data_IF_720807957581
#
_entry.id   IF_720807957581
#
_cell.length_a   1.000
_cell.length_b   1.000
_cell.length_c   1.000
_cell.angle_alpha   90.00
_cell.angle_beta   90.00
_cell.angle_gamma   90.00
#
_symmetry.space_group_name_H-M   'P 1'
#
loop_
_entity.id
_entity.type
_entity.pdbx_description
1 polymer ?
#
# COMPACT_ATOMS: atom_id res chain seq x y z
N UNK A 1 -32.84 -3.23 -2.64
CA UNK A 1 -32.06 -3.05 -1.69
C UNK A 1 -31.25 -4.64 -1.37
N UNK A 2 -32.21 -5.26 -1.11
CA UNK A 2 -31.81 -6.91 -1.02
C UNK A 2 -30.80 -7.78 -2.39
N UNK A 3 -30.65 -7.12 -3.74
CA UNK A 3 -29.65 -7.31 -4.43
C UNK A 3 -28.45 -6.40 -4.06
N UNK A 4 -28.09 -5.18 -3.59
CA UNK A 4 -27.03 -4.33 -2.93
C UNK A 4 -26.62 -5.57 -1.65
N UNK A 5 -27.88 -5.87 -0.80
CA UNK A 5 -27.45 -6.48 0.31
C UNK A 5 -26.51 -7.92 0.09
N UNK A 6 -26.82 -8.92 -0.77
CA UNK A 6 -26.21 -9.84 -1.24
C UNK A 6 -24.63 -9.76 -1.79
N UNK A 7 -24.77 -9.03 -2.63
CA UNK A 7 -23.56 -8.59 -3.25
C UNK A 7 -22.28 -7.90 -2.96
N UNK A 8 -22.76 -7.34 -1.58
CA UNK A 8 -22.00 -6.35 -0.34
C UNK A 8 -21.09 -7.84 0.44
N UNK A 9 -22.49 -8.83 0.73
CA UNK A 9 -22.25 -9.47 1.88
C UNK A 9 -21.03 -10.74 0.67
N UNK A 10 -21.88 -11.24 -0.57
CA UNK A 10 -20.06 -11.67 -1.82
C UNK A 10 -19.13 -11.16 -1.63
N UNK A 11 -18.68 -9.96 -1.51
CA UNK A 11 -17.56 -8.97 -1.77
C UNK A 11 -16.71 -9.28 -0.21
N UNK A 12 -17.34 -8.87 0.88
CA UNK A 12 -16.94 -9.18 2.04
C UNK A 12 -17.01 -10.79 2.39
N UNK A 13 -17.32 -11.76 2.23
CA UNK A 13 -17.16 -13.06 1.99
C UNK A 13 -15.65 -13.71 1.52
N UNK A 14 -15.78 -12.88 0.16
CA UNK A 14 -15.13 -13.31 -0.64
C UNK A 14 -13.74 -12.66 -1.06
N UNK A 15 -13.54 -11.71 -0.77
CA UNK A 15 -12.49 -10.53 -0.88
C UNK A 15 -11.66 -10.16 0.67
N UNK A 16 -12.66 -9.90 1.57
CA UNK A 16 -12.72 -9.47 3.05
C UNK A 16 -12.07 -10.05 4.19
N UNK A 17 -13.25 -11.22 4.46
CA UNK A 17 -12.89 -11.98 5.40
C UNK A 17 -11.84 -12.83 5.03
N UNK A 18 -11.32 -13.47 4.22
CA UNK A 18 -10.28 -14.14 4.17
C UNK A 18 -8.79 -13.64 4.98
N UNK A 19 -8.71 -12.08 4.19
CA UNK A 19 -7.87 -11.27 5.20
C UNK A 19 -7.84 -10.81 6.38
N UNK A 20 -9.27 -10.65 6.67
CA UNK A 20 -9.34 -10.32 8.36
C UNK A 20 -9.28 -12.04 8.71
N UNK A 21 -9.37 -13.16 8.66
CA UNK A 21 -9.02 -13.94 9.24
C UNK A 21 -8.04 -14.46 9.40
N UNK A 22 -6.98 -14.47 8.43
CA UNK A 22 -5.46 -14.85 8.66
C UNK A 22 -5.24 -13.22 9.34
N UNK A 23 -5.18 -12.20 9.39
CA UNK A 23 -4.78 -10.97 10.34
C UNK A 23 -5.42 -11.32 11.61
N UNK A 24 -6.20 -11.60 11.82
CA UNK A 24 -7.05 -12.03 13.08
C UNK A 24 -5.99 -13.05 13.83
N UNK A 25 -5.54 -14.36 12.92
CA UNK A 25 -5.12 -14.74 13.64
C UNK A 25 -3.60 -14.66 13.57
N UNK A 26 -3.08 -13.62 12.87
CA UNK A 26 -1.52 -13.50 13.37
C UNK A 26 -1.93 -12.11 14.47
N UNK A 27 -3.04 -11.44 14.32
CA UNK A 27 -3.09 -10.68 15.76
C UNK A 27 -3.13 -11.82 17.17
N UNK A 28 -4.06 -13.20 17.62
CA UNK A 28 -3.94 -13.67 18.43
C UNK A 28 -2.58 -13.88 18.76
N UNK A 29 -2.00 -14.49 17.45
CA UNK A 29 -0.52 -15.44 17.47
C UNK A 29 0.62 -14.44 18.22
N UNK A 30 0.73 -13.04 18.22
CA UNK A 30 1.09 -11.72 18.73
C UNK A 30 0.81 -11.75 19.80
N UNK A 31 -0.20 -11.57 20.58
CA UNK A 31 -0.83 -11.23 21.63
C UNK A 31 -0.51 -12.38 22.58
N UNK A 32 -0.25 -13.80 22.17
CA UNK A 32 -0.63 -14.73 22.73
C UNK A 32 0.80 -15.72 23.37
N UNK A 33 1.55 -15.33 21.90
CA UNK A 33 2.99 -15.95 22.04
C UNK A 33 3.97 -14.73 22.15
N UNK A 34 3.67 -13.67 21.80
CA UNK A 34 4.62 -12.59 21.87
C UNK A 34 6.23 -12.92 21.13
N UNK A 35 5.15 -13.07 19.62
CA UNK A 35 6.05 -13.45 18.46
C UNK A 35 6.36 -12.39 17.72
N UNK A 36 7.94 -12.51 17.66
CA UNK A 36 8.48 -11.30 17.18
C UNK A 36 8.39 -11.55 15.37
N UNK A 37 7.76 -9.93 14.88
CA UNK A 37 7.71 -10.06 13.73
C UNK A 37 9.06 -9.85 12.87
N UNK A 38 10.22 -9.88 13.40
CA UNK A 38 11.52 -9.46 13.04
C UNK A 38 11.76 -10.34 11.80
N UNK A 39 12.09 -11.95 11.99
CA UNK A 39 12.72 -12.79 11.46
C UNK A 39 11.57 -13.09 10.27
N UNK A 40 10.11 -12.90 10.52
CA UNK A 40 9.55 -13.17 9.17
C UNK A 40 9.22 -12.30 9.05
N UNK A 41 9.34 -10.74 8.76
CA UNK A 41 9.21 -10.01 7.97
C UNK A 41 10.70 -9.93 7.26
N UNK A 42 11.81 -10.51 7.95
CA UNK A 42 13.24 -10.87 7.14
C UNK A 42 12.97 -11.64 5.60
N UNK A 43 12.44 -12.97 6.29
CA UNK A 43 12.44 -13.41 5.15
C UNK A 43 11.11 -13.62 3.52
N UNK A 44 10.06 -12.77 4.94
CA UNK A 44 9.18 -11.43 3.51
C UNK A 44 9.87 -10.89 3.16
N UNK A 45 10.45 -9.92 3.12
CA UNK A 45 11.14 -9.14 2.49
C UNK A 45 12.02 -9.29 1.50
N UNK A 46 13.11 -9.99 1.97
CA UNK A 46 14.17 -11.01 1.07
C UNK A 46 14.56 -11.80 0.23
N UNK A 47 12.82 -12.70 -0.20
CA UNK A 47 12.75 -13.77 -0.27
C UNK A 47 10.90 -14.29 -1.14
N UNK A 48 10.46 -13.84 0.06
CA UNK A 48 8.63 -14.47 -0.61
C UNK A 48 8.77 -13.30 -1.59
N UNK A 49 8.42 -11.94 -1.09
CA UNK A 49 8.02 -10.75 -2.14
C UNK A 49 8.86 -10.30 -3.04
N UNK A 50 10.50 -10.70 -3.01
CA UNK A 50 10.95 -10.60 -4.54
C UNK A 50 10.73 -11.62 -5.48
N UNK A 51 10.61 -13.30 -5.08
CA UNK A 51 10.44 -14.19 -6.10
C UNK A 51 8.47 -13.65 -6.33
N UNK A 52 7.58 -12.93 -5.80
CA UNK A 52 6.34 -12.71 -5.96
C UNK A 52 6.16 -11.51 -6.92
N UNK A 53 7.08 -10.77 -6.81
CA UNK A 53 7.29 -9.33 -7.46
C UNK A 53 8.08 -9.90 -9.14
N UNK A 54 9.02 -10.74 -8.92
CA UNK A 54 9.84 -11.39 -9.99
C UNK A 54 9.07 -11.89 -11.17
N UNK A 55 8.48 -13.01 -10.51
CA UNK A 55 7.15 -13.87 -11.13
C UNK A 55 6.26 -12.87 -11.34
N UNK A 56 5.62 -11.85 -11.05
CA UNK A 56 4.46 -11.07 -11.33
C UNK A 56 4.52 -10.34 -12.57
N UNK A 57 6.07 -9.30 -12.80
CA UNK A 57 6.19 -8.68 -13.68
C UNK A 57 6.85 -9.30 -14.64
N UNK A 58 7.74 -10.30 -14.38
CA UNK A 58 8.15 -11.20 -15.99
C UNK A 58 6.75 -12.01 -16.15
N UNK A 59 5.82 -12.12 -15.87
CA UNK A 59 4.97 -12.91 -16.59
C UNK A 59 3.96 -11.81 -17.26
N UNK A 60 3.58 -10.29 -16.77
CA UNK A 60 2.93 -9.51 -17.04
C UNK A 60 2.52 -9.07 -18.24
N UNK A 61 1.61 -9.39 -18.38
CA UNK A 61 1.28 -8.51 -20.54
C UNK A 61 0.62 -6.79 -20.62
N UNK A 62 0.92 -6.48 -19.08
CA UNK A 62 1.16 -4.89 -19.40
C UNK A 62 1.66 -4.20 -20.17
N UNK A 63 0.99 -3.35 -21.33
CA UNK A 63 1.63 -2.25 -22.40
C UNK A 63 2.33 -1.21 -21.73
N UNK A 64 3.56 -0.69 -22.32
CA UNK A 64 4.37 0.28 -21.64
C UNK A 64 3.28 1.45 -21.12
N UNK A 65 2.27 1.88 -22.45
CA UNK A 65 1.01 3.28 -21.81
C UNK A 65 0.75 2.47 -20.71
N UNK A 66 0.15 1.15 -20.03
CA UNK A 66 -0.48 1.23 -19.07
C UNK A 66 0.38 1.17 -17.86
N UNK A 67 1.56 0.75 -17.80
CA UNK A 67 2.80 1.40 -17.06
C UNK A 67 2.70 2.29 -16.68
N UNK A 68 3.33 3.06 -18.03
CA UNK A 68 3.47 4.71 -17.89
C UNK A 68 2.28 5.89 -16.81
N UNK A 69 0.72 4.88 -17.42
CA UNK A 69 -0.21 5.79 -17.16
C UNK A 69 -0.21 5.13 -15.22
N UNK A 70 0.01 3.95 -14.82
CA UNK A 70 0.27 3.78 -13.38
C UNK A 70 1.17 4.43 -12.64
N UNK A 71 2.19 4.67 -13.17
CA UNK A 71 3.45 5.49 -12.52
C UNK A 71 3.03 7.05 -12.34
N UNK A 72 2.40 7.68 -13.22
CA UNK A 72 1.88 8.80 -13.58
C UNK A 72 0.87 9.04 -12.42
N UNK A 73 -0.45 8.41 -12.22
CA UNK A 73 -1.20 8.16 -11.39
C UNK A 73 -0.87 7.58 -10.09
N UNK A 74 0.28 7.24 -9.81
CA UNK A 74 0.53 7.16 -8.34
C UNK A 74 1.61 8.41 -7.65
N UNK A 75 2.22 8.69 -8.80
CA UNK A 75 2.81 10.14 -8.25
C UNK A 75 2.53 10.91 -8.40
N UNK A 76 1.54 11.66 -9.48
CA UNK A 76 0.44 12.28 -8.96
C UNK A 76 -0.86 12.39 -7.95
N UNK A 77 -1.05 11.19 -7.28
CA UNK A 77 -2.17 10.40 -5.86
C UNK A 77 -1.02 10.96 -4.81
N UNK A 78 -0.09 10.57 -5.05
CA UNK A 78 1.23 10.95 -3.34
C UNK A 78 1.06 12.53 -4.01
N UNK A 79 1.54 13.30 -4.74
CA UNK A 79 1.80 15.01 -4.73
C UNK A 79 0.27 15.28 -3.81
N UNK A 80 -0.59 14.79 -4.61
CA UNK A 80 -2.03 15.18 -4.08
C UNK A 80 -2.50 15.06 -2.93
N UNK A 81 -2.05 13.82 -1.90
CA UNK A 81 -2.66 13.52 -0.69
C UNK A 81 -1.51 13.90 0.10
N UNK A 82 0.07 14.41 -0.34
CA UNK A 82 0.76 15.25 0.67
C UNK A 82 0.80 16.86 1.08
N UNK A 83 -0.29 17.27 -0.11
CA UNK A 83 -0.61 18.48 -0.52
C UNK A 83 -1.49 18.85 0.47
N UNK A 84 -2.74 17.87 0.37
CA UNK A 84 -4.10 18.43 1.33
C UNK A 84 -3.27 17.46 2.45
N UNK A 85 -2.81 16.86 2.92
CA UNK A 85 -2.45 16.53 4.10
C UNK A 85 -1.76 17.43 5.06
N UNK A 86 -0.43 18.07 4.80
CA UNK A 86 0.06 18.90 4.51
C UNK A 86 -0.74 20.25 5.12
N UNK A 87 -2.02 20.03 3.85
CA UNK A 87 -2.76 21.92 4.30
C UNK A 87 -3.69 21.77 5.23
N UNK A 88 -4.15 20.11 5.69
CA UNK A 88 -5.00 20.17 6.47
C UNK A 88 -4.63 20.15 7.89
N UNK A 89 -3.11 19.38 8.60
CA UNK A 89 -2.28 19.26 9.64
C UNK A 89 -2.11 20.85 10.07
N UNK A 90 -1.32 21.72 8.98
CA UNK A 90 -1.15 23.08 9.19
C UNK A 90 -2.57 23.63 9.87
N UNK A 91 -3.72 23.77 8.76
CA UNK A 91 -4.86 24.47 9.36
C UNK A 91 -5.06 24.44 10.77
N UNK A 92 -4.87 22.78 11.48
CA UNK A 92 -5.34 22.35 12.40
C UNK A 92 -4.42 22.68 13.45
N UNK A 93 -2.97 23.45 13.17
CA UNK A 93 -1.80 23.87 14.12
C UNK A 93 -0.72 22.76 14.40
N UNK A 94 -1.10 21.41 13.78
CA UNK A 94 -0.34 20.64 14.10
C UNK A 94 1.35 20.87 13.43
N UNK A 95 2.35 20.73 14.36
CA UNK A 95 3.71 21.03 14.15
C UNK A 95 4.88 19.91 14.04
N UNK A 96 5.79 20.40 13.77
CA UNK A 96 7.30 18.69 13.74
C UNK A 96 7.15 18.01 14.67
N UNK A 97 7.30 17.38 15.17
CA UNK A 97 7.23 15.69 14.46
C UNK A 97 6.05 15.31 14.29
N UNK A 98 4.94 15.63 14.35
CA UNK A 98 3.75 15.22 14.45
C UNK A 98 2.82 15.68 13.03
N UNK A 99 3.42 16.52 12.48
CA UNK A 99 3.08 17.12 11.13
C UNK A 99 3.27 16.04 9.94
N UNK A 100 4.53 15.54 10.24
CA UNK A 100 5.11 14.31 9.28
C UNK A 100 4.46 13.12 9.34
N UNK A 101 4.28 12.84 10.73
CA UNK A 101 3.81 11.30 10.92
C UNK A 101 1.87 11.77 10.20
N UNK A 102 1.67 12.62 10.34
CA UNK A 102 -0.05 12.87 9.95
C UNK A 102 0.04 12.55 8.25
N UNK A 103 0.99 13.43 7.42
CA UNK A 103 1.01 13.49 6.21
C UNK A 103 1.38 11.82 5.74
N UNK A 104 3.16 11.20 6.44
CA UNK A 104 3.21 10.06 5.97
C UNK A 104 2.02 8.95 6.36
N UNK A 105 1.15 9.30 7.41
CA UNK A 105 -0.29 8.34 7.63
C UNK A 105 -1.34 8.64 7.18
N UNK A 106 -1.46 9.57 6.09
CA UNK A 106 -2.84 10.35 5.69
C UNK A 106 -2.54 9.74 4.02
N UNK A 107 -0.93 9.55 3.88
CA UNK A 107 -0.67 9.55 2.31
C UNK A 107 -0.32 8.21 1.74
N UNK A 108 0.37 7.54 2.53
CA UNK A 108 1.19 6.13 2.34
C UNK A 108 0.39 5.21 2.32
N UNK A 109 -0.23 4.19 1.76
CA UNK A 109 -1.03 2.78 1.72
C UNK A 109 -0.05 1.91 2.45
N UNK A 110 -0.96 0.83 2.56
CA UNK A 110 -0.11 -0.03 3.08
C UNK A 110 -0.52 -1.40 1.74
N UNK A 111 0.25 -0.85 0.62
CA UNK A 111 0.02 -1.59 -0.86
C UNK A 111 0.81 -2.88 -0.24
N UNK A 112 1.05 -2.92 -0.08
CA UNK A 112 2.41 -4.61 0.53
C UNK A 112 1.30 -5.70 1.08
N UNK A 113 1.26 -5.63 2.78
CA UNK A 113 0.79 -6.32 3.11
C UNK A 113 -0.32 -6.35 3.62
N UNK A 114 -1.42 -5.75 2.49
CA UNK A 114 -2.60 -5.28 2.52
C UNK A 114 -3.26 -5.52 1.22
N UNK A 115 -2.86 -4.53 0.65
CA UNK A 115 -2.78 -4.20 -0.78
C UNK A 115 -3.11 -5.19 -1.98
N UNK A 116 -2.08 -6.14 -1.65
CA UNK A 116 -1.24 -6.59 -2.91
C UNK A 116 -2.45 -8.36 -2.44
N UNK A 117 -2.67 -9.02 -1.33
CA UNK A 117 -4.03 -9.86 -1.45
C UNK A 117 -5.12 -9.34 -1.08
N UNK A 118 -5.17 -8.16 -1.18
CA UNK A 118 -7.14 -7.56 -1.35
C UNK A 118 -7.15 -7.76 -2.57
N UNK A 119 -6.49 -6.79 -3.79
CA UNK A 119 -6.68 -6.82 -5.25
C UNK A 119 -6.09 -8.17 -6.07
N UNK A 120 -5.35 -9.33 -5.36
CA UNK A 120 -5.34 -10.65 -5.54
C UNK A 120 -6.99 -11.24 -5.46
N UNK A 121 -7.57 -11.36 -4.42
CA UNK A 121 -9.29 -11.95 -4.05
C UNK A 121 -9.98 -11.16 -4.57
N UNK A 122 -9.84 -9.65 -4.45
CA UNK A 122 -10.89 -8.60 -5.71
C UNK A 122 -10.64 -8.94 -7.15
N UNK A 123 -9.87 -9.29 -7.34
CA UNK A 123 -9.74 -9.04 -9.32
C UNK A 123 -8.58 -10.00 -9.78
N UNK A 124 -8.03 -11.27 -8.96
CA UNK A 124 -7.75 -11.69 -9.46
C UNK A 124 -6.07 -11.87 -9.95
N UNK A 125 -5.62 -12.51 -11.05
CA UNK A 125 -4.40 -12.50 -11.25
C UNK A 125 -3.99 -10.94 -12.02
N UNK A 126 -4.76 -10.42 -12.61
CA UNK A 126 -4.22 -8.71 -12.93
C UNK A 126 -4.63 -7.37 -11.65
N UNK A 127 -5.34 -7.90 -11.07
CA UNK A 127 -5.07 -7.48 -9.51
C UNK A 127 -4.33 -7.55 -8.72
N UNK A 128 -3.50 -8.66 -8.61
CA UNK A 128 -2.11 -8.59 -8.06
C UNK A 128 -0.87 -8.46 -8.78
N UNK A 129 -0.97 -8.43 -10.34
CA UNK A 129 0.31 -7.95 -11.01
C UNK A 129 -0.15 -6.24 -10.97
N UNK A 130 -0.78 -5.52 -11.05
CA UNK A 130 -1.18 -4.11 -10.90
C UNK A 130 -0.84 -3.64 -9.70
N UNK A 131 -1.15 -4.46 -8.73
CA UNK A 131 -1.09 -4.05 -6.82
C UNK A 131 0.63 -4.17 -6.75
N UNK A 132 1.57 -5.20 -7.80
CA UNK A 132 2.88 -5.47 -7.41
C UNK A 132 3.36 -4.47 -7.96
N UNK A 133 3.25 -3.85 -8.82
CA UNK A 133 3.50 -2.35 -9.66
C UNK A 133 3.52 -1.37 -8.75
N UNK A 134 2.49 -1.16 -8.62
CA UNK A 134 1.72 -0.20 -7.62
C UNK A 134 2.50 0.30 -6.38
N UNK A 135 3.38 -1.03 -5.73
CA UNK A 135 4.22 -1.02 -4.52
C UNK A 135 5.55 -0.68 -5.00
N UNK A 136 6.23 -1.19 -6.11
CA UNK A 136 7.29 -1.06 -6.47
C UNK A 136 7.11 0.65 -6.77
N UNK A 137 6.35 1.22 -7.18
CA UNK A 137 6.74 2.48 -7.79
C UNK A 137 6.17 3.50 -6.32
N UNK A 138 5.12 3.24 -5.14
CA UNK A 138 4.76 3.84 -4.12
C UNK A 138 6.36 3.63 -3.21
N UNK A 139 6.77 2.42 -3.06
CA UNK A 139 8.46 2.16 -2.49
C UNK A 139 9.05 3.42 -2.86
N UNK A 140 9.91 3.55 -3.76
CA UNK A 140 10.70 4.29 -4.25
C UNK A 140 10.19 6.02 -3.85
N UNK A 141 8.63 6.11 -3.60
CA UNK A 141 8.26 7.51 -3.41
C UNK A 141 8.40 7.76 -1.60
N UNK A 142 7.92 6.68 -0.82
CA UNK A 142 8.07 6.55 0.35
C UNK A 142 9.58 6.40 0.87
N UNK A 143 10.64 5.70 0.11
CA UNK A 143 12.17 5.63 0.75
C UNK A 143 12.49 6.96 0.07
N UNK A 144 12.26 8.50 -0.60
CA UNK A 144 12.63 9.37 -0.65
C UNK A 144 11.36 10.62 -0.13
N UNK A 145 10.49 10.63 -1.01
CA UNK A 145 9.42 11.89 0.15
C UNK A 145 9.21 11.30 1.27
N UNK A 146 9.11 9.92 1.22
CA UNK A 146 8.51 9.59 2.75
C UNK A 146 9.20 9.92 3.88
N UNK A 147 11.04 9.70 3.16
CA UNK A 147 11.72 9.72 4.53
C UNK A 147 12.37 11.27 4.71
N UNK A 148 12.13 11.94 3.26
CA UNK A 148 12.21 13.42 3.40
C UNK A 148 11.11 14.24 4.41
N UNK A 149 9.94 13.27 4.63
CA UNK A 149 8.50 14.54 5.83
C UNK A 149 9.32 13.47 6.95
N UNK A 150 9.62 12.40 7.20
CA UNK A 150 9.77 11.60 8.35
C UNK A 150 10.66 13.05 9.14
N UNK A 151 11.87 13.08 7.94
CA UNK A 151 13.34 14.14 8.79
C UNK A 151 12.89 15.25 8.67
N UNK A 152 11.93 15.90 9.02
CA UNK A 152 11.55 17.63 8.80
C UNK A 152 12.19 18.31 10.45
N UNK A 153 12.49 17.14 11.18
CA UNK A 153 12.54 17.67 12.62
C UNK A 153 14.06 18.06 12.55
N UNK A 154 14.60 19.10 13.26
CA UNK A 154 15.40 19.93 13.62
C UNK A 154 16.89 18.73 13.86
N UNK A 155 17.92 18.97 12.92
CA UNK A 155 18.90 18.16 13.15
C UNK A 155 19.14 16.84 12.00
N UNK A 156 18.05 16.62 11.12
CA UNK A 156 17.89 15.39 10.34
C UNK A 156 18.63 15.58 8.96
N UNK A 157 19.13 15.26 8.48
CA UNK A 157 19.22 14.95 6.89
C UNK A 157 18.52 13.81 5.93
N UNK A 158 17.84 14.94 5.17
CA UNK A 158 16.74 14.27 4.60
C UNK A 158 17.03 13.57 3.19
N UNK A 159 18.63 13.51 2.82
CA UNK A 159 19.03 12.67 1.64
C UNK A 159 19.20 11.56 2.18
N UNK A 160 19.54 11.22 3.45
CA UNK A 160 20.13 9.67 3.66
C UNK A 160 18.94 8.51 2.97
N UNK A 161 17.72 9.26 3.02
CA UNK A 161 16.97 7.52 2.63
C UNK A 161 17.17 7.98 1.23
N UNK A 162 17.61 8.37 0.11
CA UNK A 162 18.04 7.65 -1.43
C UNK A 162 18.55 6.68 -1.30
N UNK A 163 19.67 6.78 -0.33
CA UNK A 163 20.38 5.08 -0.58
C UNK A 163 20.07 3.85 0.05
N UNK A 164 18.75 4.42 0.57
CA UNK A 164 17.96 3.28 1.01
C UNK A 164 17.38 2.41 -0.07
N UNK A 165 16.60 3.06 -1.28
CA UNK A 165 15.95 2.90 -2.89
C UNK A 165 16.88 1.99 -3.15
N UNK A 166 17.76 1.96 -3.09
CA UNK A 166 18.81 0.74 -3.85
C UNK A 166 19.69 -0.47 -2.59
N UNK A 167 18.64 -0.50 -1.55
CA UNK A 167 18.53 -1.32 -0.44
C UNK A 167 17.77 -2.11 -0.42
N UNK A 168 16.82 -1.72 -1.34
CA UNK A 168 15.18 -2.58 -1.34
C UNK A 168 15.48 -4.16 -2.19
N UNK A 169 15.25 -5.04 -1.90
CA UNK A 169 15.53 -6.38 -2.62
C UNK A 169 14.07 -6.08 -3.48
N UNK A 170 12.90 -5.34 -3.93
CA UNK A 170 11.89 -5.59 -4.47
C UNK A 170 12.36 -4.80 -5.45
N UNK A 171 13.28 -3.76 -5.34
CA UNK A 171 13.82 -3.27 -6.92
C UNK A 171 14.44 -3.91 -7.70
N UNK A 172 15.35 -4.88 -7.23
CA UNK A 172 15.98 -5.63 -8.08
C UNK A 172 15.15 -6.40 -8.90
N UNK A 173 14.28 -7.08 -7.61
CA UNK A 173 13.28 -8.20 -8.43
C UNK A 173 12.44 -7.49 -9.54
N UNK A 174 12.16 -6.31 -9.74
CA UNK A 174 11.70 -5.73 -10.94
C UNK A 174 12.66 -5.46 -11.88
N UNK A 175 13.70 -5.07 -11.92
CA UNK A 175 14.97 -5.17 -12.66
C UNK A 175 14.94 -6.50 -13.73
N UNK A 176 14.72 -7.59 -12.72
CA UNK A 176 15.43 -8.94 -12.89
C UNK A 176 14.45 -9.49 -13.88
N UNK A 177 13.16 -9.52 -13.40
CA UNK A 177 11.50 -9.34 -14.31
C UNK A 177 11.59 -9.03 -15.45
N UNK A 178 11.66 -7.36 -15.72
CA UNK A 178 11.67 -6.34 -16.83
C UNK A 178 12.98 -7.55 -17.85
N UNK A 179 14.40 -7.31 -16.92
CA UNK A 179 15.06 -7.55 -18.36
C UNK A 179 15.24 -9.12 -18.35
N UNK A 180 14.21 -10.32 -17.66
CA UNK A 180 14.65 -11.54 -18.01
C UNK A 180 13.07 -11.51 -19.35
N UNK A 181 12.27 -10.62 -19.26
CA UNK A 181 11.29 -10.23 -20.51
C UNK A 181 11.90 -9.48 -21.55
N UNK A 182 12.74 -8.99 -21.68
CA UNK A 182 13.48 -8.27 -22.45
C UNK A 182 14.31 -9.19 -23.27
N UNK A 183 15.14 -9.64 -22.29
CA UNK A 183 16.43 -10.48 -22.89
C UNK A 183 15.68 -12.11 -23.61
N UNK A 184 13.96 -12.40 -23.24
CA UNK A 184 13.39 -13.59 -23.82
C UNK A 184 14.12 -14.98 -23.17
N UNK A 185 14.81 -15.07 -22.17
CA UNK A 185 15.38 -15.86 -21.43
C UNK A 185 14.37 -16.16 -20.05
N UNK A 186 13.24 -15.80 -20.42
CA UNK A 186 11.95 -16.81 -19.31
C UNK A 186 11.91 -18.42 -19.53
N UNK A 187 11.67 -19.09 -18.06
CA UNK A 187 11.68 -20.26 -18.78
C UNK A 187 10.32 -20.77 -19.22
N UNK A 188 10.15 -21.89 -20.10
CA UNK A 188 8.80 -22.16 -20.78
C UNK A 188 7.72 -21.73 -20.07
N UNK A 189 6.49 -21.18 -20.41
CA UNK A 189 5.08 -21.47 -19.32
C UNK A 189 4.84 -22.51 -18.91
N UNK A 190 5.16 -23.22 -17.75
CA UNK A 190 4.57 -24.41 -16.85
C UNK A 190 6.00 -25.57 -16.54
N UNK A 191 7.37 -24.12 -16.83
CA UNK A 191 8.39 -24.86 -16.56
C UNK A 191 7.89 -25.12 -14.72
N UNK A 192 8.80 -26.13 -14.57
CA UNK A 192 9.08 -26.41 -12.89
C UNK A 192 9.89 -25.47 -12.56
N UNK A 193 10.73 -24.65 -12.83
CA UNK A 193 11.61 -23.36 -12.87
C UNK A 193 10.19 -22.21 -12.27
N UNK A 194 9.52 -22.09 -13.31
CA UNK A 194 8.89 -20.91 -13.03
C UNK A 194 7.52 -21.24 -12.20
N UNK A 195 7.30 -22.51 -12.06
CA UNK A 195 5.81 -22.70 -11.07
C UNK A 195 6.57 -22.83 -9.62
N UNK A 196 8.07 -22.97 -9.67
CA UNK A 196 8.57 -23.27 -7.96
C UNK A 196 8.97 -21.70 -7.31
N UNK A 197 9.17 -20.57 -8.59
CA UNK A 197 9.03 -19.21 -8.03
C UNK A 197 7.62 -18.65 -7.84
N UNK A 198 6.49 -19.07 -8.43
CA UNK A 198 5.47 -18.82 -8.51
C UNK A 198 5.05 -19.10 -7.18
N UNK A 199 5.30 -21.01 -6.87
CA UNK A 199 4.92 -20.67 -5.46
C UNK A 199 5.37 -20.40 -4.30
N UNK A 200 6.51 -19.78 -4.34
CA UNK A 200 7.53 -19.30 -3.04
C UNK A 200 6.51 -17.89 -2.79
N UNK A 201 6.61 -17.34 -4.58
CA UNK A 201 5.89 -16.13 -4.45
C UNK A 201 4.81 -16.20 -3.68
N UNK A 202 3.65 -16.75 -4.19
CA UNK A 202 1.95 -16.81 -3.58
C UNK A 202 2.35 -17.34 -2.12
N UNK A 203 3.56 -17.48 -1.30
CA UNK A 203 3.61 -17.91 -0.28
C UNK A 203 3.32 -16.47 0.57
N UNK A 204 4.04 -15.41 -0.31
CA UNK A 204 3.96 -14.08 0.59
C UNK A 204 3.01 -13.46 0.89
N UNK A 205 1.61 -13.50 0.48
CA UNK A 205 0.30 -13.48 0.57
C UNK A 205 0.14 -13.66 1.62
N UNK A 206 -0.27 -15.24 2.39
CA UNK A 206 -0.76 -15.01 3.92
C UNK A 206 0.36 -14.93 4.45
N UNK A 207 1.70 -14.85 4.72
CA UNK A 207 2.74 -14.68 5.45
C UNK A 207 2.22 -13.02 5.78
N UNK A 208 2.27 -11.99 4.90
CA UNK A 208 1.82 -11.04 4.61
C UNK A 208 0.94 -10.48 5.72
N UNK A 209 0.19 -10.99 5.45
CA UNK A 209 -1.46 -11.01 6.22
C UNK A 209 -1.34 -11.38 8.03
N UNK A 210 -0.13 -12.48 7.87
CA UNK A 210 0.05 -12.46 9.36
C UNK A 210 0.65 -11.76 9.92
N UNK A 211 2.00 -11.59 9.47
CA UNK A 211 2.59 -9.97 9.89
C UNK A 211 2.09 -8.87 10.14
N UNK A 212 1.05 -8.62 9.08
CA UNK A 212 -0.02 -7.53 9.75
C UNK A 212 -0.99 -7.56 10.86
N UNK A 213 -1.32 -8.67 11.09
CA UNK A 213 -2.06 -9.03 12.47
C UNK A 213 -1.04 -8.46 13.42
N UNK A 214 -0.04 -9.47 13.10
CA UNK A 214 1.26 -9.70 14.42
C UNK A 214 1.46 -8.15 15.00
N UNK A 215 2.13 -7.14 13.94
CA UNK A 215 1.85 -5.75 14.12
C UNK A 215 1.01 -5.12 14.45
N UNK A 216 -0.13 -5.21 14.12
CA UNK A 216 -1.22 -4.69 14.46
C UNK A 216 -1.21 -5.18 16.59
N UNK A 217 -0.79 -6.59 16.64
CA UNK A 217 -1.22 -6.76 18.15
C UNK A 217 -0.37 -6.06 18.93
N UNK A 218 0.75 -5.89 18.19
CA UNK A 218 2.36 -4.67 19.07
C UNK A 218 2.01 -3.32 19.18
N UNK A 219 0.62 -3.23 18.67
CA UNK A 219 0.37 -1.62 18.40
C UNK A 219 -0.31 -0.86 20.01
N UNK A 220 0.60 0.64 20.47
CA UNK A 220 0.53 1.24 21.31
C UNK A 220 -0.31 2.62 20.99
N UNK A 221 -1.60 2.04 21.88
CA UNK A 221 -2.17 3.78 21.25
C UNK A 221 -1.64 4.97 22.07
N UNK A 222 -1.15 6.11 21.24
CA UNK A 222 -1.58 7.63 21.63
C UNK A 222 -2.42 8.19 22.07
N UNK A 223 -2.51 8.92 22.20
CA UNK A 223 -3.62 10.41 22.96
C UNK A 223 -3.89 11.25 22.12
N UNK A 224 -3.48 11.52 20.81
CA UNK A 224 -3.63 12.88 19.93
C UNK A 224 -5.21 12.11 18.71
N UNK A 225 -6.00 12.24 19.63
CA UNK A 225 -7.51 12.01 18.92
C UNK A 225 -7.93 12.82 17.94
N UNK A 226 -7.79 13.90 18.18
CA UNK A 226 -8.15 15.19 17.07
C UNK A 226 -7.42 14.89 15.56
N UNK A 227 -5.74 14.82 15.67
CA UNK A 227 -4.92 14.17 15.01
C UNK A 227 -5.56 12.59 14.12
N UNK A 228 -5.55 11.70 14.58
CA UNK A 228 -5.78 10.67 14.45
C UNK A 228 -6.70 10.38 13.36
N UNK A 229 -8.21 11.28 13.92
CA UNK A 229 -9.75 11.31 13.46
C UNK A 229 -9.31 12.07 11.61
N UNK A 230 -8.34 13.09 11.98
CA UNK A 230 -8.37 13.62 11.34
C UNK A 230 -7.49 12.35 9.51
N UNK A 231 -6.59 12.20 10.16
CA UNK A 231 -6.08 11.09 9.00
C UNK A 231 -6.62 9.92 8.53
N UNK A 232 -7.59 9.36 9.84
CA UNK A 232 -8.55 8.41 9.16
C UNK A 232 -9.39 8.88 8.18
N UNK A 233 -9.76 10.37 8.32
CA UNK A 233 -10.82 10.52 7.44
C UNK A 233 -10.70 11.04 6.27
N UNK A 234 -8.74 11.35 6.15
CA UNK A 234 -8.22 11.81 4.71
C UNK A 234 -7.44 10.42 4.18
N UNK A 235 -7.87 9.22 4.95
CA UNK A 235 -6.89 8.22 4.56
C UNK A 235 -8.40 6.84 4.25
N UNK A 236 -9.79 7.19 4.74
CA UNK A 236 -10.84 6.42 4.34
C UNK A 236 -11.73 6.94 3.51
N UNK A 237 -11.97 8.22 3.46
CA UNK A 237 -12.98 9.05 2.61
C UNK A 237 -11.95 10.05 1.57
N UNK A 238 -10.87 10.92 1.56
CA UNK A 238 -10.60 11.72 0.52
C UNK A 238 -9.51 11.13 0.11
N UNK A 239 -8.49 10.06 0.04
CA UNK A 239 -7.49 9.48 -0.34
C UNK A 239 -8.47 8.56 -1.78
N UNK A 240 -9.33 7.56 -1.27
CA UNK A 240 -10.33 7.35 -2.40
C UNK A 240 -10.89 8.17 -3.36
N UNK A 241 -11.50 9.02 -3.39
CA UNK A 241 -12.23 10.09 -3.94
C UNK A 241 -10.74 10.99 -4.95
N UNK A 242 -10.26 11.22 -4.03
CA UNK A 242 -8.84 11.80 -4.63
C UNK A 242 -7.91 10.58 -5.95
N UNK A 243 -8.00 9.33 -5.49
CA UNK A 243 -7.51 8.25 -6.64
C UNK A 243 -8.20 8.12 -7.77
N UNK A 244 -9.60 8.40 -7.45
CA UNK A 244 -10.76 8.29 -8.53
C UNK A 244 -10.95 9.50 -9.34
N UNK A 245 -10.09 10.68 -8.86
CA UNK A 245 -9.93 11.89 -9.63
C UNK A 245 -8.85 11.75 -10.23
N UNK A 246 -7.85 11.03 -10.17
CA UNK A 246 -6.45 11.20 -10.63
C UNK A 246 -6.78 9.97 -11.42
N UNK A 247 -7.20 9.04 -11.93
CA UNK A 247 -7.64 7.83 -12.33
C UNK A 247 -8.49 8.76 -13.77
N UNK A 248 -9.22 9.18 -13.55
CA UNK A 248 -10.23 9.75 -14.53
C UNK A 248 -9.27 10.99 -15.37
N UNK A 249 -8.36 11.95 -14.53
CA UNK A 249 -7.47 12.77 -15.18
C UNK A 249 -6.47 12.31 -15.96
N UNK A 250 -5.81 11.65 -15.62
CA UNK A 250 -4.77 10.47 -16.59
C UNK A 250 -5.44 10.02 -17.68
N UNK A 251 -6.39 9.42 -17.12
CA UNK A 251 -6.81 8.60 -18.24
C UNK A 251 -7.63 9.55 -19.14
N UNK A 252 -8.60 10.68 -19.24
CA UNK A 252 -8.96 11.94 -20.23
C UNK A 252 -7.20 12.27 -21.24
N UNK A 253 -6.28 12.93 -20.43
CA UNK A 253 -4.99 13.40 -20.70
C UNK A 253 -4.39 11.62 -21.87
N UNK A 254 -4.24 10.57 -21.52
CA UNK A 254 -3.78 9.69 -22.24
C UNK A 254 -4.49 9.40 -23.69
N UNK A 255 -5.53 9.86 -23.15
CA UNK A 255 -7.33 9.96 -24.78
C UNK A 255 -6.07 10.70 -25.75
N UNK A 256 -6.45 12.07 -25.16
CA UNK A 256 -6.32 13.43 -25.78
C UNK A 256 -4.96 13.23 -26.60
N UNK A 257 -4.15 13.12 -25.83
CA UNK A 257 -2.42 12.25 -26.51
C UNK A 257 -2.51 11.25 -27.21
N UNK A 258 -3.51 10.60 -28.05
CA UNK A 258 -3.57 9.45 -28.41
C UNK A 258 -2.78 8.40 -27.73
N UNK A 259 -2.97 8.13 -26.79
CA UNK A 259 -2.50 7.11 -25.47
C UNK A 259 -3.14 5.69 -25.19
N UNK A 260 -2.71 4.70 -25.80
CA UNK A 260 -4.04 3.76 -25.30
C UNK A 260 -4.26 3.90 -23.93
N UNK A 261 -6.06 3.90 -23.34
CA UNK A 261 -6.51 4.05 -21.84
C UNK A 261 -5.76 2.97 -21.22
N UNK A 262 -5.80 2.39 -19.40
CA UNK A 262 -5.13 1.16 -19.09
C UNK A 262 -6.99 0.79 -19.24
N UNK A 263 -6.46 -0.88 -18.65
CA UNK A 263 -7.80 -1.51 -18.58
C UNK A 263 -8.39 -1.24 -17.71
N UNK A 264 -9.90 -1.24 -17.64
CA UNK A 264 -10.65 -0.81 -16.48
C UNK A 264 -10.11 -1.63 -14.94
N UNK A 265 -9.80 -2.61 -14.75
CA UNK A 265 -9.40 -3.43 -14.01
C UNK A 265 -8.34 -2.78 -13.50
N UNK A 266 -6.90 -2.07 -14.12
CA UNK A 266 -5.83 -1.51 -13.63
C UNK A 266 -5.94 -0.53 -13.07
N UNK A 267 -7.30 0.71 -13.24
CA UNK A 267 -7.53 1.80 -12.80
C UNK A 267 -8.17 1.78 -11.56
N UNK A 268 -9.02 0.32 -11.63
CA UNK A 268 -9.75 -0.12 -10.32
C UNK A 268 -8.59 -0.49 -9.01
N UNK A 269 -7.89 -1.40 -9.60
CA UNK A 269 -7.16 -1.61 -8.81
C UNK A 269 -6.11 -0.36 -8.35
N UNK A 270 -5.35 0.53 -9.43
CA UNK A 270 -5.10 1.63 -8.51
C UNK A 270 -5.99 2.47 -7.23
N UNK A 271 -7.25 2.59 -7.55
CA UNK A 271 -8.22 3.07 -6.71
C UNK A 271 -8.38 2.55 -5.67
N UNK A 272 -8.35 1.20 -5.33
CA UNK A 272 -8.11 0.12 -4.38
C UNK A 272 -6.99 0.51 -3.79
N UNK A 273 -5.70 0.35 -4.08
CA UNK A 273 -4.44 0.21 -3.93
C UNK A 273 -4.35 1.92 -2.93
N UNK A 274 -4.35 2.64 -3.47
CA UNK A 274 -4.71 4.02 -2.56
C UNK A 274 -5.58 4.02 -1.32
N UNK A 275 -6.55 3.84 -1.68
CA UNK A 275 -7.89 3.58 -0.65
C UNK A 275 -7.43 2.05 0.71
N UNK A 276 -6.07 1.72 0.60
CA UNK A 276 -6.05 0.89 2.01
C UNK A 276 -5.45 1.28 2.80
N UNK A 277 -5.29 1.07 3.98
CA UNK A 277 -5.31 1.78 5.26
C UNK A 277 -3.87 2.59 4.85
N UNK A 278 -3.36 2.77 5.92
CA UNK A 278 -2.18 3.79 6.30
C UNK A 278 -1.02 2.63 6.16
N UNK A 279 -0.20 2.88 6.02
CA UNK A 279 1.62 2.27 5.72
C UNK A 279 1.90 1.74 7.09
N UNK A 280 2.14 0.12 7.38
CA UNK A 280 2.89 0.13 8.43
C UNK A 280 4.28 0.72 8.40
N UNK A 281 4.99 0.99 7.14
CA UNK A 281 6.19 1.35 6.71
C UNK A 281 6.27 2.86 7.45
N UNK A 282 5.39 3.96 7.58
CA UNK A 282 5.58 4.67 8.30
C UNK A 282 6.09 4.75 9.50
N UNK A 283 5.57 3.51 10.03
CA UNK A 283 5.74 3.65 11.61
C UNK A 283 7.71 3.37 11.82
N UNK A 284 7.86 2.68 11.06
CA UNK A 284 9.33 2.69 10.69
C UNK A 284 10.47 3.53 10.53
N UNK A 285 9.70 4.49 9.78
CA UNK A 285 10.54 5.87 8.98
C UNK A 285 9.92 6.81 10.00
N UNK A 286 8.81 7.09 10.91
CA UNK A 286 8.95 7.75 11.67
C UNK A 286 9.53 7.30 12.66
N UNK A 287 10.45 6.51 13.42
CA UNK A 287 10.49 5.86 14.41
C UNK A 287 12.00 6.03 13.74
N UNK A 288 12.77 6.08 12.81
CA UNK A 288 14.46 6.34 12.45
C UNK A 288 14.86 7.50 11.93
N UNK A 289 14.00 8.08 11.38
CA UNK A 289 14.37 9.88 11.12
C UNK A 289 13.64 10.83 11.87
N UNK A 290 12.19 10.48 13.01
CA UNK A 290 11.44 11.32 13.29
C UNK A 290 12.30 11.54 15.14
N UNK A 291 12.53 12.64 15.32
CA UNK A 291 12.87 13.04 17.10
C UNK A 291 12.14 13.96 17.66
N UNK A 292 11.73 13.59 18.85
CA UNK A 292 11.41 14.57 19.48
C UNK A 292 10.00 14.37 19.96
N UNK A 293 9.44 14.86 20.99
CA UNK A 293 7.98 14.75 21.15
C UNK A 293 7.28 16.28 21.56
N UNK A 294 5.94 16.26 20.77
CA UNK A 294 4.85 17.17 21.09
C UNK A 294 3.85 17.10 21.88
N UNK A 295 3.92 18.09 23.22
CA UNK A 295 3.11 17.55 24.14
C UNK A 295 2.27 16.52 24.40
N UNK A 296 3.62 15.37 24.96
CA UNK A 296 3.87 14.02 25.41
C UNK A 296 3.28 13.16 24.50
N UNK A 297 3.30 13.53 23.52
CA UNK A 297 3.38 12.50 22.15
C UNK A 297 3.79 12.05 21.16
N UNK A 298 4.51 10.86 21.57
CA UNK A 298 5.12 9.98 20.70
C UNK A 298 5.14 9.49 18.79
N UNK A 299 5.52 10.54 17.84
CA UNK A 299 4.94 10.11 16.68
C UNK A 299 4.95 8.78 16.57
N UNK A 300 5.45 7.66 16.73
CA UNK A 300 5.79 6.02 16.50
C UNK A 300 4.28 5.69 16.97
N UNK A 301 4.12 6.52 18.15
CA UNK A 301 2.67 5.97 19.13
C UNK A 301 1.20 6.29 18.15
N UNK A 302 1.70 7.55 17.74
CA UNK A 302 1.02 8.19 17.10
C UNK A 302 0.30 7.17 15.97
N UNK A 303 1.64 7.45 15.12
CA UNK A 303 1.15 6.14 13.93
C UNK A 303 0.75 4.75 13.99
N UNK A 304 1.34 4.32 14.97
CA UNK A 304 0.65 3.41 15.42
C UNK A 304 -1.01 2.96 15.27
N UNK A 305 -1.19 3.81 16.37
CA UNK A 305 -2.79 4.36 16.34
C UNK A 305 -3.74 4.53 14.77
N UNK A 306 -2.69 5.36 14.22
CA UNK A 306 -3.77 5.52 12.68
C UNK A 306 -3.37 4.03 12.07
N UNK A 307 -2.44 3.45 12.39
CA UNK A 307 -2.40 2.26 11.09
C UNK A 307 -3.20 1.00 11.76
N UNK A 308 -3.62 1.22 13.20
CA UNK A 308 -4.28 -0.05 13.78
C UNK A 308 -5.72 0.98 13.42
N UNK A 309 -6.00 1.93 13.36
CA UNK A 309 -7.65 2.23 13.50
C UNK A 309 -8.17 2.33 11.99
N UNK A 310 -7.18 2.72 11.10
CA UNK A 310 -7.46 3.16 9.35
C UNK A 310 -7.57 1.33 8.72
N UNK A 311 -7.07 0.34 9.85
CA UNK A 311 -7.10 -0.73 9.01
C UNK A 311 -8.61 -1.67 9.57
N UNK A 312 -8.74 -1.23 11.33
CA UNK A 312 -10.13 -1.71 11.37
C UNK A 312 -11.33 -1.06 10.06
N UNK A 313 -11.48 0.23 10.51
CA UNK A 313 -11.98 1.07 9.35
C UNK A 313 -12.10 0.68 7.65
N UNK A 314 -10.85 0.63 7.32
CA UNK A 314 -11.05 0.13 5.90
C UNK A 314 -11.63 -1.12 5.83
N UNK A 315 -12.04 -2.34 6.98
CA UNK A 315 -13.11 -3.59 6.08
C UNK A 315 -14.27 -2.85 5.78
N UNK A 316 -15.14 -2.18 6.63
CA UNK A 316 -16.36 -1.74 5.84
C UNK A 316 -16.08 -1.03 4.68
N UNK A 317 -15.08 -0.08 4.69
CA UNK A 317 -14.79 1.33 3.46
C UNK A 317 -14.62 0.41 2.13
N UNK A 318 -13.75 -0.52 2.58
CA UNK A 318 -12.85 -1.51 1.30
C UNK A 318 -13.88 -2.46 0.67
N UNK A 319 -15.13 -2.95 1.03
CA UNK A 319 -16.16 -3.70 0.99
C UNK A 319 -17.19 -2.99 -0.14
N UNK A 320 -17.85 -1.34 0.30
CA UNK A 320 -18.35 -0.75 -0.15
C UNK A 320 -17.75 -0.35 -1.44
N UNK A 321 -16.05 0.17 -1.31
CA UNK A 321 -15.67 0.57 -2.44
C UNK A 321 -15.33 -0.66 -3.38
N UNK A 322 -15.11 -1.62 -3.44
CA UNK A 322 -14.70 -2.88 -3.99
C UNK A 322 -16.17 -2.99 -5.17
N UNK A 323 -17.87 -2.94 -3.99
CA UNK A 323 -18.98 -3.05 -4.96
C UNK A 323 -18.77 -1.97 -5.92
N UNK A 324 -18.39 -0.74 -5.70
CA UNK A 324 -18.61 0.39 -5.99
C UNK A 324 -17.91 0.13 -7.93
N UNK A 325 -16.82 -0.27 -7.48
CA UNK A 325 -15.77 0.09 -8.50
C UNK A 325 -16.23 -1.35 -9.09
N UNK A 326 -16.84 -2.21 -8.94
CA UNK A 326 -17.14 -3.43 -9.74
C UNK A 326 -18.51 -3.50 -10.23
N UNK A 327 -19.22 -2.19 -9.75
CA UNK A 327 -20.64 -1.91 -10.43
C UNK A 327 -20.40 -1.04 -11.75
N UNK A 328 -18.76 -0.45 -12.07
CA UNK A 328 -18.70 0.42 -12.56
C UNK A 328 -18.95 1.91 -12.48
N UNK A 329 -19.66 2.38 -11.30
CA UNK A 329 -20.00 3.30 -10.82
C UNK A 329 -19.28 4.67 -10.57
N UNK A 330 -18.00 3.98 -10.62
CA UNK A 330 -16.82 5.15 -10.30
C UNK A 330 -16.07 5.01 -11.59
N UNK A 331 -15.74 4.32 -12.31
CA UNK A 331 -14.44 3.91 -13.61
C UNK A 331 -15.55 3.02 -14.35
#
# INVERSE_FOLDING_TARGET
>A
VALLDSRLLSIFATAILPIVAVAAAGYVLGRVKDVDPGPLNTITVYVLVPALVFHSVATASLSGSTLAWLAISIVGFTIAMVVLAEGVGRLAGDTEPLLGAFVLTSTFSNAGNYGIPLSDFAFGTVGRQTAVLYIVVQSVLMYTVGVYIAGRGPGENPLAGVKRVFAIPLVYAVIAGLAAQWLAILPPEGSQTLATIETVGNASIPVMLLLLGIQLAGTNFGSAVGSVVRANALKMVAAPAVAVGIALAVTAAFETLGAAAPNRTVARVFVLECATPAAVTSLILVGEFSTGEIDGIEPESYVSTVVFTTTLLSIPALTVLIALLESGLLL
#
